data_IF_778032458518
#
_entry.id   IF_778032458518
#
_cell.length_a   1.000
_cell.length_b   1.000
_cell.length_c   1.000
_cell.angle_alpha   90.00
_cell.angle_beta   90.00
_cell.angle_gamma   90.00
#
_symmetry.space_group_name_H-M   'P 1'
#
loop_
_entity.id
_entity.type
_entity.pdbx_description
1 polymer ?
#
# COMPACT_ATOMS: atom_id res chain seq x y z
N UNK A 1 27.97 22.13 11.95
CA UNK A 1 27.67 21.84 13.63
C UNK A 1 26.49 23.79 13.81
N UNK A 2 25.39 23.34 14.23
CA UNK A 2 24.44 24.21 14.71
C UNK A 2 23.57 23.40 15.73
N UNK A 3 24.55 23.75 17.05
CA UNK A 3 23.75 22.99 18.48
C UNK A 3 22.56 24.07 18.78
N UNK A 4 21.28 23.83 18.45
CA UNK A 4 20.02 24.21 18.78
C UNK A 4 19.29 23.49 20.16
N UNK A 5 19.47 24.17 20.93
CA UNK A 5 19.03 23.79 22.51
C UNK A 5 17.65 23.37 22.33
N UNK A 6 17.57 22.15 22.42
CA UNK A 6 16.52 21.00 22.43
C UNK A 6 15.63 21.19 23.97
N UNK A 7 15.53 21.52 24.64
CA UNK A 7 15.15 21.36 26.08
C UNK A 7 13.92 22.32 26.25
N UNK A 8 13.53 22.89 25.72
CA UNK A 8 11.85 23.47 26.02
C UNK A 8 10.65 22.84 24.84
N UNK A 9 11.31 21.89 23.70
CA UNK A 9 9.93 21.14 22.98
C UNK A 9 9.29 20.12 23.59
N UNK A 10 9.85 19.68 24.55
CA UNK A 10 9.24 18.74 25.30
C UNK A 10 7.34 19.03 25.76
N UNK A 11 7.15 20.22 26.00
CA UNK A 11 5.88 21.10 26.24
C UNK A 11 4.82 20.98 25.35
N UNK A 12 5.16 20.95 24.01
CA UNK A 12 4.36 21.47 22.64
C UNK A 12 3.90 19.81 22.39
N UNK A 13 4.87 18.98 22.26
CA UNK A 13 4.55 17.65 21.73
C UNK A 13 3.11 16.74 21.58
N UNK A 14 2.52 17.13 22.86
CA UNK A 14 1.22 16.13 23.16
C UNK A 14 0.40 16.97 22.45
N UNK A 15 0.18 18.12 21.88
CA UNK A 15 -0.96 18.40 21.56
C UNK A 15 -1.13 18.54 19.70
N UNK A 16 -1.79 18.43 19.41
CA UNK A 16 -2.04 18.18 17.73
C UNK A 16 -1.15 19.34 16.69
N UNK A 17 -1.58 20.68 17.58
CA UNK A 17 -1.02 21.99 16.55
C UNK A 17 0.82 21.65 16.91
N UNK A 18 1.36 21.30 18.01
CA UNK A 18 2.79 20.45 18.04
C UNK A 18 3.45 20.45 17.38
N UNK A 19 2.68 18.89 17.13
CA UNK A 19 2.95 17.83 16.42
C UNK A 19 2.88 18.29 14.99
N UNK A 20 2.05 19.03 14.44
CA UNK A 20 2.51 19.52 13.01
C UNK A 20 3.36 20.25 12.46
N UNK A 21 3.46 21.18 13.92
CA UNK A 21 4.57 22.04 13.47
C UNK A 21 5.92 21.44 13.43
N UNK A 22 6.20 20.35 14.55
CA UNK A 22 7.69 20.06 14.41
C UNK A 22 7.52 18.98 13.30
N UNK A 23 6.48 18.41 12.52
CA UNK A 23 6.53 17.63 11.75
C UNK A 23 6.55 18.47 10.38
N UNK A 24 6.58 19.65 10.29
CA UNK A 24 6.80 20.92 8.65
C UNK A 24 8.57 21.40 9.45
N UNK A 25 8.53 20.98 10.46
CA UNK A 25 10.25 21.71 10.96
C UNK A 25 11.24 20.26 10.42
N UNK A 26 10.87 19.07 10.59
CA UNK A 26 11.42 17.59 9.78
C UNK A 26 11.11 17.98 8.18
N UNK A 27 10.04 18.49 7.76
CA UNK A 27 9.89 18.31 6.01
C UNK A 27 11.00 19.57 5.62
N UNK A 28 11.46 20.69 6.14
CA UNK A 28 12.14 21.44 5.63
C UNK A 28 13.21 21.08 5.64
N UNK A 29 14.06 20.43 6.63
CA UNK A 29 15.61 20.07 7.16
C UNK A 29 15.54 18.78 6.37
N UNK A 30 14.75 18.17 5.24
CA UNK A 30 14.76 16.80 4.72
C UNK A 30 15.78 17.20 3.66
N UNK A 31 16.80 16.34 4.06
CA UNK A 31 17.60 16.29 2.94
C UNK A 31 17.51 15.00 1.77
N UNK A 32 16.79 14.90 0.99
CA UNK A 32 15.87 13.84 0.21
C UNK A 32 15.26 13.95 -1.13
N UNK A 33 14.94 12.85 -1.32
CA UNK A 33 13.26 12.34 -1.94
C UNK A 33 12.49 11.99 -0.81
N UNK A 34 11.06 12.60 -0.07
CA UNK A 34 10.22 12.15 0.85
C UNK A 34 9.19 11.39 0.30
N UNK A 35 8.76 10.30 0.08
CA UNK A 35 7.35 9.87 0.07
C UNK A 35 6.08 9.71 1.10
N UNK A 36 5.25 10.20 0.95
CA UNK A 36 4.59 10.86 1.78
C UNK A 36 3.29 9.28 0.98
N UNK A 37 2.01 9.25 1.97
CA UNK A 37 1.52 7.81 1.49
C UNK A 37 -0.02 8.30 2.61
N UNK A 38 -1.14 8.60 1.98
CA UNK A 38 -2.47 8.87 2.49
C UNK A 38 -3.14 8.50 2.36
N UNK A 39 -4.22 7.79 3.40
CA UNK A 39 -5.83 7.48 2.70
C UNK A 39 -7.14 8.59 2.74
N UNK A 40 -6.59 9.62 2.94
CA UNK A 40 -7.49 10.67 3.27
C UNK A 40 -6.47 12.33 2.75
N UNK A 41 -6.00 12.54 1.36
CA UNK A 41 -5.46 13.52 1.19
C UNK A 41 -6.54 14.78 1.64
N UNK A 42 -7.56 14.62 1.74
CA UNK A 42 -8.40 16.35 1.54
C UNK A 42 -8.15 16.56 3.69
N UNK A 43 -7.37 15.73 4.50
CA UNK A 43 -7.34 16.26 5.71
C UNK A 43 -6.02 16.49 6.09
N UNK A 44 -4.96 16.89 5.07
CA UNK A 44 -3.57 17.14 4.90
C UNK A 44 -3.83 18.43 4.92
N UNK A 45 -3.08 19.19 5.86
CA UNK A 45 -2.73 20.78 5.83
C UNK A 45 -2.26 21.36 4.83
N UNK A 46 -2.48 22.56 4.30
CA UNK A 46 -2.05 23.02 3.13
C UNK A 46 -0.33 23.21 2.97
N UNK A 47 0.24 23.73 4.30
CA UNK A 47 1.70 23.87 4.47
C UNK A 47 2.26 22.16 4.25
N UNK A 48 1.98 21.80 3.88
CA UNK A 48 2.69 20.30 3.75
C UNK A 48 2.04 19.96 2.59
N UNK A 49 0.80 19.97 1.53
CA UNK A 49 0.65 19.93 -0.22
C UNK A 49 1.27 20.87 -0.31
N UNK A 50 1.84 22.07 0.02
CA UNK A 50 2.55 23.23 -1.27
C UNK A 50 3.75 22.90 -1.32
N UNK A 51 4.66 21.79 -0.45
CA UNK A 51 5.54 21.32 -0.44
C UNK A 51 5.82 20.13 -1.06
N UNK A 52 4.60 19.48 -1.90
CA UNK A 52 4.44 18.31 -2.49
C UNK A 52 4.72 18.28 -4.02
N UNK A 53 6.16 17.86 -4.47
CA UNK A 53 6.27 18.42 -5.59
C UNK A 53 5.65 17.38 -6.87
N UNK A 54 5.24 15.98 -6.15
CA UNK A 54 4.05 15.33 -6.81
C UNK A 54 3.33 14.59 -6.02
N UNK A 55 2.05 14.55 -6.56
CA UNK A 55 1.54 14.02 -6.01
C UNK A 55 0.54 13.05 -6.89
N UNK A 56 0.48 11.91 -6.75
CA UNK A 56 0.13 10.37 -7.15
C UNK A 56 -1.23 9.56 -6.26
N UNK A 57 -2.70 9.82 -6.99
CA UNK A 57 -3.70 9.57 -6.72
C UNK A 57 -3.32 8.02 -7.42
N UNK A 58 -4.02 7.22 -6.79
CA UNK A 58 -4.25 5.40 -6.85
C UNK A 58 -5.72 5.24 -6.80
N UNK A 59 -6.00 5.39 -8.33
CA UNK A 59 -7.30 4.72 -8.47
C UNK A 59 -7.48 3.57 -8.19
N UNK A 60 -8.40 2.78 -7.45
CA UNK A 60 -9.08 1.38 -8.10
C UNK A 60 -8.95 0.97 -8.96
N UNK A 61 -8.70 -0.36 -8.66
CA UNK A 61 -7.86 -1.32 -9.89
C UNK A 61 -9.08 -1.73 -10.83
N UNK A 62 -8.62 -1.29 -12.37
CA UNK A 62 -9.68 -2.03 -12.99
C UNK A 62 -9.46 -3.01 -13.32
N UNK A 63 -10.78 -3.85 -14.08
CA UNK A 63 -10.32 -4.98 -14.48
C UNK A 63 -9.11 -5.89 -14.94
N UNK A 64 -8.96 -4.71 -15.46
CA UNK A 64 -6.93 -5.35 -16.07
C UNK A 64 -6.10 -5.63 -15.10
N UNK A 65 -6.06 -4.41 -14.44
CA UNK A 65 -5.02 -4.30 -13.47
C UNK A 65 -5.24 -5.51 -12.39
N UNK A 66 -6.87 -5.74 -11.94
CA UNK A 66 -6.87 -7.04 -11.03
C UNK A 66 -6.43 -8.25 -11.77
N UNK A 67 -6.78 -8.42 -13.20
CA UNK A 67 -6.46 -9.92 -14.36
C UNK A 67 -4.72 -10.06 -13.71
N UNK A 68 -4.14 -8.98 -13.97
CA UNK A 68 -2.47 -8.76 -14.06
C UNK A 68 -2.07 -8.87 -12.48
N UNK A 69 -2.48 -8.72 -11.61
CA UNK A 69 -1.99 -8.85 -10.04
C UNK A 69 -2.41 -10.17 -9.72
N UNK A 70 -3.64 -10.77 -10.28
CA UNK A 70 -3.24 -12.41 -9.93
C UNK A 70 -2.98 -12.97 -11.09
N UNK A 71 -2.12 -13.02 -12.04
CA UNK A 71 -1.19 -13.79 -13.05
C UNK A 71 -0.35 -13.88 -12.15
N UNK A 72 0.32 -11.99 -12.08
CA UNK A 72 1.74 -12.55 -11.05
C UNK A 72 1.64 -12.80 -9.66
N UNK A 73 0.45 -13.00 -9.22
CA UNK A 73 0.63 -14.09 -7.61
C UNK A 73 0.61 -15.43 -8.04
N UNK A 74 0.08 -16.03 -9.16
CA UNK A 74 -0.03 -17.47 -10.00
C UNK A 74 1.10 -17.77 -10.50
N UNK A 75 2.21 -16.63 -10.87
CA UNK A 75 3.52 -16.87 -11.13
C UNK A 75 4.48 -16.82 -10.24
N UNK A 76 4.18 -16.37 -8.79
CA UNK A 76 5.31 -16.26 -7.78
C UNK A 76 5.48 -17.37 -7.01
N UNK A 77 4.36 -18.28 -6.90
CA UNK A 77 4.36 -19.27 -5.85
C UNK A 77 4.66 -20.74 -6.79
N UNK A 78 6.19 -20.54 -7.18
CA UNK A 78 6.33 -22.06 -8.04
C UNK A 78 6.70 -23.14 -7.27
N UNK A 79 6.55 -22.90 -5.73
CA UNK A 79 6.26 -24.00 -5.19
C UNK A 79 5.50 -25.13 -4.95
N UNK A 80 4.25 -24.34 -5.56
CA UNK A 80 2.83 -24.97 -5.95
C UNK A 80 2.09 -25.57 -7.35
N UNK A 81 1.96 -26.54 -7.98
CA UNK A 81 1.87 -27.19 -9.23
C UNK A 81 -0.03 -25.57 -9.44
N UNK A 82 0.18 -24.64 -10.49
CA UNK A 82 -1.18 -23.92 -10.40
C UNK A 82 -1.93 -24.50 -11.65
N UNK A 83 -3.04 -24.92 -11.17
CA UNK A 83 -4.03 -25.17 -12.26
C UNK A 83 -5.06 -24.22 -12.69
N UNK A 84 -4.97 -23.23 -12.91
CA UNK A 84 -5.98 -22.32 -13.31
C UNK A 84 -5.69 -21.49 -14.84
N UNK A 85 -6.95 -22.09 -15.30
CA UNK A 85 -6.79 -21.22 -16.99
C UNK A 85 -7.30 -19.87 -17.18
N UNK A 86 -7.12 -19.29 -18.12
CA UNK A 86 -7.39 -17.56 -18.59
C UNK A 86 -8.79 -17.43 -18.05
N UNK A 87 -10.07 -18.25 -18.47
CA UNK A 87 -10.92 -18.00 -17.91
C UNK A 87 -11.59 -17.58 -16.77
N UNK A 88 -11.11 -18.50 -15.71
CA UNK A 88 -11.16 -18.79 -14.62
C UNK A 88 -10.37 -17.39 -13.97
N UNK A 89 -8.95 -17.23 -14.36
CA UNK A 89 -8.44 -15.87 -14.08
C UNK A 89 -9.19 -14.44 -14.70
N UNK A 90 -10.16 -14.67 -15.66
CA UNK A 90 -10.91 -13.49 -15.63
C UNK A 90 -12.32 -13.42 -15.38
N UNK A 91 -12.43 -14.51 -14.55
CA UNK A 91 -13.52 -14.49 -13.95
C UNK A 91 -13.26 -13.99 -12.18
N UNK A 92 -12.34 -14.47 -12.08
CA UNK A 92 -11.45 -13.90 -10.38
C UNK A 92 -11.36 -12.13 -11.04
N UNK A 93 -11.22 -11.84 -11.97
CA UNK A 93 -10.87 -10.24 -11.94
C UNK A 93 -11.70 -9.41 -12.50
N UNK A 94 -13.15 -10.08 -12.23
CA UNK A 94 -14.85 -9.16 -12.29
C UNK A 94 -14.78 -9.46 -10.90
N UNK A 95 -14.60 -10.14 -9.73
CA UNK A 95 -15.01 -9.68 -8.66
C UNK A 95 -13.67 -8.25 -8.06
N UNK A 96 -14.88 -7.27 -7.43
CA UNK A 96 -14.14 -5.79 -7.51
C UNK A 96 -12.95 -6.05 -5.88
N UNK A 97 -12.04 -6.54 -6.16
CA UNK A 97 -11.26 -6.67 -5.02
C UNK A 97 -9.77 -5.13 -4.86
N UNK A 98 -9.45 -5.10 -3.65
CA UNK A 98 -8.65 -4.12 -4.22
C UNK A 98 -7.06 -5.36 -3.81
N UNK A 99 -5.92 -4.49 -3.80
CA UNK A 99 -4.41 -5.52 -3.65
C UNK A 99 -5.10 -5.89 -2.46
N UNK A 100 -4.67 -5.21 -1.54
CA UNK A 100 -5.05 -6.05 -0.19
C UNK A 100 -5.37 -7.50 0.26
N UNK A 101 -7.17 -7.15 -0.19
CA UNK A 101 -7.61 -8.21 -0.29
C UNK A 101 -7.19 -9.16 -1.54
N UNK A 102 -7.05 -9.33 -2.69
CA UNK A 102 -6.29 -9.91 -3.82
C UNK A 102 -5.21 -10.51 -3.17
N UNK A 103 -4.07 -10.22 -2.40
CA UNK A 103 -3.06 -10.54 -1.71
C UNK A 103 -3.87 -11.45 -0.70
N UNK A 104 -4.20 -11.44 -0.09
CA UNK A 104 -4.88 -12.66 1.12
C UNK A 104 -5.99 -13.02 0.89
N UNK A 105 -6.49 -12.97 -0.09
CA UNK A 105 -7.39 -14.50 -0.81
C UNK A 105 -5.84 -15.14 -0.95
N UNK A 106 -5.54 -15.57 -2.22
CA UNK A 106 -4.22 -15.56 -2.63
C UNK A 106 -3.21 -16.30 -1.56
N UNK A 107 -2.67 -15.66 -0.51
CA UNK A 107 -1.92 -16.61 0.11
C UNK A 107 -2.90 -17.75 1.24
N UNK A 108 -4.12 -17.29 1.40
CA UNK A 108 -5.58 -18.17 2.08
C UNK A 108 -5.35 -19.80 0.50
N UNK A 109 -5.55 -19.39 -0.34
CA UNK A 109 -5.66 -20.24 -1.73
C UNK A 109 -4.50 -21.32 -1.26
N UNK A 110 -3.60 -20.66 -1.35
CA UNK A 110 -1.92 -21.17 -1.46
C UNK A 110 -1.72 -21.92 -0.01
N UNK A 111 -2.11 -21.49 1.21
CA UNK A 111 -2.12 -22.45 2.15
C UNK A 111 -3.38 -23.56 2.24
N UNK A 112 -4.41 -23.50 1.77
CA UNK A 112 -5.33 -24.76 1.15
C UNK A 112 -4.78 -25.49 0.60
N UNK A 113 -4.24 -24.97 -0.71
CA UNK A 113 -3.34 -25.50 -1.96
C UNK A 113 -2.34 -26.39 -1.53
N UNK A 114 -1.79 -25.94 -0.28
CA UNK A 114 -0.69 -26.83 0.01
C UNK A 114 -1.33 -28.46 0.48
N UNK A 115 -1.70 -28.36 1.01
CA UNK A 115 -2.79 -30.02 1.51
C UNK A 115 -2.96 -30.71 -0.11
N UNK A 116 -3.80 -30.21 -0.88
CA UNK A 116 -3.65 -30.83 -1.94
C UNK A 116 -3.35 -31.13 -3.14
N UNK A 117 -1.58 -30.47 -2.86
CA UNK A 117 -0.64 -30.17 -4.05
C UNK A 117 -0.84 -29.24 -4.80
N UNK A 118 -1.98 -29.17 -5.82
CA UNK A 118 -2.30 -27.59 -6.77
C UNK A 118 -2.96 -26.90 -6.08
N UNK A 119 -2.64 -25.57 -6.48
CA UNK A 119 -3.51 -24.63 -6.72
C UNK A 119 -4.88 -24.47 -7.73
N UNK A 120 -6.12 -24.74 -7.50
CA UNK A 120 -7.48 -24.97 -8.10
C UNK A 120 -7.83 -23.62 -8.09
N UNK A 121 -9.46 -23.45 -8.52
CA UNK A 121 -9.73 -22.08 -8.82
C UNK A 121 -10.70 -22.07 -7.49
N UNK A 122 -10.84 -24.04 -6.91
CA UNK A 122 -11.92 -23.58 -6.32
C UNK A 122 -11.25 -23.23 -4.75
N UNK A 123 -9.90 -22.98 -4.75
CA UNK A 123 -9.46 -22.51 -3.24
C UNK A 123 -9.57 -21.13 -3.18
N UNK A 124 -10.27 -20.26 -3.99
CA UNK A 124 -9.73 -18.75 -4.57
C UNK A 124 -10.92 -18.58 -4.25
#
# INVERSE_FOLDING_TARGET
>A
MCFGNFQNLRLLSTTPIGLVATFLQKLECFEGILFLTTNQPDGLDAAILNRVLLSLIYSDLNHDARKEIFQQFLQKDISIKVNVNDQQLTALAQVTLNGWQIKNTMSIACMIATKDGELRFDHV
#
